data_IF_382693857467
#
_entry.id   IF_382693857467
#
_cell.length_a   1.000
_cell.length_b   1.000
_cell.length_c   1.000
_cell.angle_alpha   90.00
_cell.angle_beta   90.00
_cell.angle_gamma   90.00
#
_symmetry.space_group_name_H-M   'P 1'
#
loop_
_entity.id
_entity.type
_entity.pdbx_description
1 polymer ?
#
# COMPACT_ATOMS: atom_id res chain seq x y z
N UNK A 1 33.41 7.10 -93.75
CA UNK A 1 32.00 6.93 -94.18
C UNK A 1 31.17 5.49 -93.48
N UNK A 2 30.39 5.34 -92.40
CA UNK A 2 29.65 4.50 -91.33
C UNK A 2 29.47 5.04 -90.24
N UNK A 3 28.18 5.00 -90.33
CA UNK A 3 27.40 5.95 -89.27
C UNK A 3 27.21 5.22 -87.92
N UNK A 4 26.87 5.87 -86.89
CA UNK A 4 26.63 5.21 -85.90
C UNK A 4 24.93 5.52 -85.44
N UNK A 5 24.52 4.71 -85.45
CA UNK A 5 23.12 4.60 -84.52
C UNK A 5 22.92 3.80 -83.58
N UNK A 6 23.17 5.19 -82.34
CA UNK A 6 22.88 4.64 -80.66
C UNK A 6 21.60 4.94 -80.39
N UNK A 7 21.12 3.60 -79.65
CA UNK A 7 19.49 3.54 -79.36
C UNK A 7 20.11 4.21 -77.60
N UNK A 8 19.10 5.19 -76.98
CA UNK A 8 18.99 5.88 -76.07
C UNK A 8 18.13 5.19 -75.27
N UNK A 9 18.75 4.19 -74.24
CA UNK A 9 17.94 3.42 -73.46
C UNK A 9 18.30 4.55 -72.11
N UNK A 10 16.57 4.87 -71.82
CA UNK A 10 16.28 6.14 -70.42
C UNK A 10 16.55 4.73 -68.84
N UNK A 11 17.64 5.14 -68.41
CA UNK A 11 17.40 4.35 -66.89
C UNK A 11 16.92 5.62 -66.50
N UNK A 12 15.82 4.98 -65.53
CA UNK A 12 15.04 5.21 -64.73
C UNK A 12 16.15 5.04 -63.13
N UNK A 13 17.04 6.29 -62.96
CA UNK A 13 17.50 6.91 -61.79
C UNK A 13 16.99 6.80 -59.94
N UNK A 14 16.53 5.63 -59.91
CA UNK A 14 15.68 5.44 -58.35
C UNK A 14 16.95 6.37 -57.39
N UNK A 15 16.82 7.40 -56.93
CA UNK A 15 17.87 7.50 -56.39
C UNK A 15 18.04 6.84 -54.73
N UNK A 16 19.12 6.30 -54.22
CA UNK A 16 19.78 5.41 -53.29
C UNK A 16 18.98 6.19 -51.91
N UNK A 17 18.68 7.51 -51.80
CA UNK A 17 18.65 8.49 -50.37
C UNK A 17 17.12 8.23 -50.08
N UNK A 18 16.18 7.71 -51.16
CA UNK A 18 15.13 7.84 -50.69
C UNK A 18 14.67 6.46 -49.87
N UNK A 19 15.38 5.42 -50.38
CA UNK A 19 15.15 4.12 -49.37
C UNK A 19 15.64 4.05 -47.60
N UNK A 20 16.66 5.40 -47.39
CA UNK A 20 17.69 5.46 -46.02
C UNK A 20 16.15 6.53 -44.68
N UNK A 21 15.66 7.29 -45.74
CA UNK A 21 14.12 7.81 -44.93
C UNK A 21 12.99 6.56 -44.14
N UNK A 22 12.95 6.70 -45.50
CA UNK A 22 11.42 5.11 -44.95
C UNK A 22 11.74 4.37 -43.76
N UNK A 23 13.14 4.05 -43.82
CA UNK A 23 13.24 2.87 -42.66
C UNK A 23 13.60 3.12 -41.32
N UNK A 24 13.88 5.11 -41.27
CA UNK A 24 13.53 5.65 -40.07
C UNK A 24 12.53 5.63 -39.11
N UNK A 25 11.34 6.11 -40.08
CA UNK A 25 10.12 6.44 -39.92
C UNK A 25 9.39 4.95 -39.43
N UNK A 26 9.90 4.33 -40.30
CA UNK A 26 9.57 2.39 -40.05
C UNK A 26 9.84 2.16 -38.53
N UNK A 27 11.19 2.41 -38.38
CA UNK A 27 11.92 1.90 -36.95
C UNK A 27 10.88 2.72 -36.01
N UNK A 28 10.62 4.39 -35.96
CA UNK A 28 10.31 5.11 -35.04
C UNK A 28 8.96 4.99 -34.56
N UNK A 29 7.92 4.28 -35.73
CA UNK A 29 6.79 3.87 -35.46
C UNK A 29 6.51 2.48 -34.91
N UNK A 30 7.20 1.86 -34.91
CA UNK A 30 7.48 0.50 -34.09
C UNK A 30 7.78 0.23 -32.47
N UNK A 31 8.72 1.23 -32.53
CA UNK A 31 8.98 2.27 -31.27
C UNK A 31 7.73 2.35 -30.34
N UNK A 32 7.35 3.18 -31.18
CA UNK A 32 6.05 4.41 -31.06
C UNK A 32 4.77 3.13 -30.42
N UNK A 33 4.42 2.12 -30.95
CA UNK A 33 4.08 1.02 -31.44
C UNK A 33 4.04 -0.02 -30.03
N UNK A 34 5.36 -0.15 -29.74
CA UNK A 34 5.92 -0.64 -28.51
C UNK A 34 5.36 -0.28 -27.36
N UNK A 35 5.64 1.13 -27.46
CA UNK A 35 5.45 2.13 -25.99
C UNK A 35 3.87 2.13 -25.62
N UNK A 36 2.91 1.88 -26.38
CA UNK A 36 1.56 1.74 -25.91
C UNK A 36 0.86 0.27 -25.19
N UNK A 37 2.24 -0.67 -24.71
CA UNK A 37 1.33 -1.51 -24.22
C UNK A 37 1.60 -1.68 -22.49
N UNK A 38 0.45 -1.46 -22.04
CA UNK A 38 -0.07 -1.80 -20.65
C UNK A 38 0.61 -2.44 -19.22
N UNK A 39 0.99 -1.21 -18.68
CA UNK A 39 0.73 -1.47 -17.08
C UNK A 39 0.01 -0.76 -16.07
N UNK A 40 -1.45 -0.76 -16.17
CA UNK A 40 -2.03 -0.80 -15.25
C UNK A 40 -2.17 -1.68 -13.75
N UNK A 41 -1.19 -1.34 -12.90
CA UNK A 41 -1.59 -2.14 -11.84
C UNK A 41 -2.16 -1.14 -10.80
N UNK A 42 -3.26 -0.64 -10.83
CA UNK A 42 -3.87 0.23 -9.93
C UNK A 42 -4.65 -0.35 -8.92
N UNK A 43 -5.10 -1.59 -8.67
CA UNK A 43 -5.34 -2.78 -7.76
C UNK A 43 -4.61 -2.73 -6.20
N UNK A 44 -3.42 -2.57 -6.47
CA UNK A 44 -2.59 -2.04 -5.41
C UNK A 44 -2.84 -1.24 -4.08
N UNK A 45 -2.83 -0.22 -5.50
CA UNK A 45 -2.93 1.51 -4.75
C UNK A 45 -4.03 1.84 -4.27
N UNK A 46 -4.95 1.15 -4.63
CA UNK A 46 -6.77 1.22 -4.87
C UNK A 46 -6.77 0.37 -3.27
N UNK A 47 -6.45 -0.73 -3.48
CA UNK A 47 -6.43 -1.46 -2.28
C UNK A 47 -6.08 -1.14 -0.85
N UNK A 48 -4.61 -0.59 -1.19
CA UNK A 48 -3.73 0.26 0.18
C UNK A 48 -5.06 1.78 0.27
N UNK A 49 -5.02 2.67 -0.35
CA UNK A 49 -6.01 3.66 -0.18
C UNK A 49 -7.59 3.12 0.40
N UNK A 50 -8.27 1.94 0.11
CA UNK A 50 -9.41 1.56 0.76
C UNK A 50 -8.88 1.28 2.41
N UNK A 51 -7.80 0.54 2.59
CA UNK A 51 -7.29 -0.22 3.69
C UNK A 51 -7.17 1.28 4.95
N UNK A 52 -6.22 1.95 4.10
CA UNK A 52 -6.04 3.46 5.04
C UNK A 52 -7.53 4.54 5.21
N UNK A 53 -8.40 4.73 4.36
CA UNK A 53 -9.32 5.01 4.48
C UNK A 53 -10.62 4.31 5.96
N UNK A 54 -10.45 2.91 5.33
CA UNK A 54 -10.96 2.08 6.65
C UNK A 54 -10.77 2.22 7.84
N UNK A 55 -9.29 2.60 8.18
CA UNK A 55 -8.92 2.73 9.35
C UNK A 55 -8.68 4.47 9.89
N UNK A 56 -9.09 4.82 9.25
CA UNK A 56 -9.22 6.54 9.19
C UNK A 56 -10.58 6.56 9.88
N UNK A 57 -11.66 5.68 9.25
CA UNK A 57 -13.32 5.60 9.53
C UNK A 57 -13.32 4.95 10.95
N UNK A 58 -12.71 3.82 11.12
CA UNK A 58 -12.39 3.36 12.41
C UNK A 58 -12.07 4.08 13.68
N UNK A 59 -10.79 4.98 13.11
CA UNK A 59 -10.33 5.66 14.20
C UNK A 59 -11.45 6.67 14.70
N UNK A 60 -12.29 7.62 13.70
CA UNK A 60 -12.88 8.06 14.21
C UNK A 60 -14.06 7.94 14.61
N UNK A 61 -14.62 6.50 14.77
CA UNK A 61 -15.73 5.95 14.81
C UNK A 61 -15.38 5.81 16.56
N UNK A 62 -14.22 5.30 16.32
CA UNK A 62 -13.67 4.88 18.36
C UNK A 62 -13.31 6.00 19.26
N UNK A 63 -12.77 6.91 18.34
CA UNK A 63 -12.64 8.69 18.80
C UNK A 63 -14.26 9.03 19.47
N UNK A 64 -14.59 8.92 18.72
CA UNK A 64 -16.69 9.45 19.19
C UNK A 64 -16.95 8.75 19.72
N UNK A 65 -16.80 7.11 19.95
CA UNK A 65 -17.56 6.04 21.21
C UNK A 65 -16.63 6.66 22.02
N UNK A 66 -15.22 6.68 22.56
CA UNK A 66 -14.41 7.31 23.26
C UNK A 66 -14.78 8.50 24.28
N UNK A 67 -15.18 9.78 22.83
CA UNK A 67 -15.51 10.88 23.73
C UNK A 67 -17.58 10.79 24.47
N UNK A 68 -18.61 9.82 23.89
CA UNK A 68 -19.87 9.32 24.26
C UNK A 68 -19.63 8.70 26.02
N UNK A 69 -18.11 7.96 25.83
CA UNK A 69 -17.94 6.91 27.05
C UNK A 69 -17.24 7.97 28.64
N UNK A 70 -16.69 8.67 27.61
CA UNK A 70 -16.27 9.89 28.29
C UNK A 70 -16.71 11.22 29.08
N UNK A 71 -17.73 11.42 28.08
CA UNK A 71 -18.48 12.85 28.12
C UNK A 71 -20.10 12.73 28.53
N UNK A 72 -20.31 11.54 28.25
CA UNK A 72 -22.22 11.24 28.58
C UNK A 72 -22.38 10.33 29.73
N UNK A 73 -20.86 9.36 30.52
CA UNK A 73 -21.35 8.61 31.57
C UNK A 73 -19.99 9.11 32.19
N UNK A 74 -21.56 9.50 33.69
CA UNK A 74 -20.16 10.14 34.55
C UNK A 74 -19.26 9.29 35.02
N UNK A 75 -18.06 9.65 35.62
CA UNK A 75 -17.26 8.84 36.78
C UNK A 75 -17.64 8.20 37.42
N UNK A 76 -18.01 6.85 37.49
CA UNK A 76 -18.11 6.40 39.03
C UNK A 76 -19.55 4.99 39.52
N UNK A 77 -19.50 4.51 40.25
CA UNK A 77 -20.74 3.77 40.46
C UNK A 77 -22.23 3.87 39.65
N UNK A 78 -22.31 5.18 39.35
CA UNK A 78 -23.50 5.63 39.63
C UNK A 78 -23.72 5.40 37.64
N UNK A 79 -22.84 5.23 36.90
CA UNK A 79 -22.47 5.00 35.71
C UNK A 79 -23.45 4.16 34.83
N UNK A 80 -23.63 2.79 35.85
CA UNK A 80 -24.21 1.87 35.44
C UNK A 80 -25.45 1.84 35.83
N UNK A 81 -26.43 3.39 36.62
CA UNK A 81 -27.70 3.55 36.19
C UNK A 81 -28.67 4.16 35.13
N UNK A 82 -27.23 4.47 34.28
CA UNK A 82 -27.43 5.48 32.76
C UNK A 82 -27.66 4.50 31.98
N UNK A 83 -28.66 4.50 30.96
CA UNK A 83 -28.91 4.18 29.57
C UNK A 83 -28.95 5.15 28.68
N UNK A 84 -27.74 4.64 27.81
CA UNK A 84 -27.95 5.87 26.41
C UNK A 84 -28.01 4.88 24.93
N UNK A 85 -29.30 5.45 24.78
CA UNK A 85 -29.59 4.44 23.69
C UNK A 85 -30.47 3.04 23.70
N UNK A 86 -30.62 2.82 25.12
CA UNK A 86 -31.12 1.57 25.56
C UNK A 86 -30.06 0.64 25.87
N UNK A 87 -28.68 1.18 25.62
CA UNK A 87 -27.72 0.51 26.04
C UNK A 87 -27.26 0.72 27.63
N UNK A 88 -25.88 0.02 28.01
CA UNK A 88 -25.19 0.47 29.35
C UNK A 88 -24.07 0.52 28.91
N UNK A 89 -23.43 1.10 29.71
CA UNK A 89 -21.75 1.07 29.98
C UNK A 89 -21.25 0.14 29.25
N UNK A 90 -22.01 -0.99 29.80
CA UNK A 90 -21.00 -2.58 29.36
C UNK A 90 -21.01 -2.34 28.00
N UNK A 91 -22.06 -2.18 27.26
CA UNK A 91 -22.51 -2.49 25.92
C UNK A 91 -21.38 -1.46 25.19
N UNK A 92 -21.35 -0.05 25.71
CA UNK A 92 -20.49 0.84 25.10
C UNK A 92 -19.21 0.55 25.15
N UNK A 93 -18.73 -0.04 26.43
CA UNK A 93 -17.68 -0.65 26.28
C UNK A 93 -17.22 -1.90 25.56
N UNK A 94 -17.96 -2.72 25.12
CA UNK A 94 -17.75 -4.05 24.75
C UNK A 94 -17.81 -3.68 23.18
N UNK A 95 -18.36 -2.39 22.91
CA UNK A 95 -18.35 -1.80 21.42
C UNK A 95 -16.88 -1.30 21.18
N UNK A 96 -16.63 -0.65 21.99
CA UNK A 96 -15.12 0.33 22.43
C UNK A 96 -14.46 -0.48 22.40
N UNK A 97 -14.43 -1.66 23.04
CA UNK A 97 -13.34 -2.89 22.98
C UNK A 97 -13.14 -3.58 21.46
N UNK A 98 -14.06 -3.74 20.94
CA UNK A 98 -14.50 -4.33 19.52
C UNK A 98 -13.70 -3.35 18.57
N UNK A 99 -13.91 -2.34 18.10
CA UNK A 99 -13.26 -0.95 17.88
C UNK A 99 -11.72 -1.17 17.86
N UNK A 100 -11.29 -1.24 19.26
CA UNK A 100 -9.98 -1.41 19.49
C UNK A 100 -9.27 -2.43 18.86
N UNK A 101 -9.80 -3.52 18.68
CA UNK A 101 -9.31 -4.57 18.21
C UNK A 101 -9.26 -4.73 16.69
N UNK A 102 -10.30 -4.20 16.21
CA UNK A 102 -10.77 -4.00 14.31
C UNK A 102 -9.32 -2.75 14.17
N UNK A 103 -8.91 -1.91 14.92
CA UNK A 103 -8.12 -0.77 14.65
C UNK A 103 -6.74 -1.33 14.63
N UNK A 104 -6.47 -2.21 15.78
CA UNK A 104 -5.03 -2.98 15.68
C UNK A 104 -4.78 -3.31 14.88
N UNK A 105 -6.23 -4.59 14.68
CA UNK A 105 -5.84 -5.82 13.09
C UNK A 105 -5.53 -5.07 11.84
N UNK A 106 -6.47 -3.83 11.96
CA UNK A 106 -6.35 -2.85 10.38
C UNK A 106 -4.87 -1.96 10.52
N UNK A 107 -4.28 -1.51 11.51
CA UNK A 107 -2.47 -0.58 11.95
C UNK A 107 -1.67 -2.14 11.29
N UNK A 108 -1.88 -3.38 11.47
CA UNK A 108 -1.15 -4.27 11.72
C UNK A 108 -1.16 -4.87 9.96
N UNK A 109 -2.36 -5.21 9.58
CA UNK A 109 -2.73 -4.91 7.69
C UNK A 109 -1.52 -3.70 7.34
N UNK A 110 -1.72 -2.68 7.42
CA UNK A 110 -1.33 -1.33 6.96
C UNK A 110 -0.44 -0.96 6.70
N UNK A 111 0.52 -1.74 8.24
CA UNK A 111 1.67 -2.09 8.08
C UNK A 111 2.19 -2.86 7.45
N UNK A 112 1.94 -3.87 7.22
CA UNK A 112 2.79 -5.08 6.26
C UNK A 112 1.92 -4.56 4.42
N UNK A 113 1.02 -3.81 3.92
CA UNK A 113 1.28 -3.35 2.97
C UNK A 113 1.99 -1.92 2.44
N UNK A 114 2.27 -1.63 3.25
CA UNK A 114 3.31 -0.09 3.67
C UNK A 114 4.76 -0.41 3.62
N UNK A 115 4.94 -1.76 3.73
CA UNK A 115 6.49 -2.44 4.46
C UNK A 115 7.45 -2.11 3.57
N UNK A 116 7.20 -2.23 1.94
CA UNK A 116 8.09 -2.09 1.16
C UNK A 116 8.18 -0.19 1.15
N UNK A 117 7.33 0.32 1.52
CA UNK A 117 7.71 2.22 1.57
C UNK A 117 8.59 2.64 2.62
N UNK A 118 8.33 1.37 3.51
CA UNK A 118 9.08 1.98 5.44
C UNK A 118 10.53 1.61 4.70
N UNK A 119 10.84 -0.16 4.80
CA UNK A 119 12.05 -0.62 3.98
C UNK A 119 13.36 0.86 3.02
N UNK A 120 11.98 1.27 2.41
CA UNK A 120 12.85 1.84 1.27
C UNK A 120 13.33 3.70 1.79
N UNK A 121 12.14 4.01 3.20
CA UNK A 121 12.89 4.96 3.66
C UNK A 121 14.06 4.56 4.45
N UNK A 122 13.79 3.39 5.54
CA UNK A 122 14.73 3.39 6.20
C UNK A 122 15.95 2.98 5.62
N UNK A 123 16.42 2.88 4.58
CA UNK A 123 17.30 2.50 3.82
C UNK A 123 17.84 3.51 3.17
N UNK A 124 17.44 4.54 2.77
CA UNK A 124 17.94 5.67 2.27
C UNK A 124 18.19 6.82 3.62
N UNK A 125 17.40 6.89 4.79
CA UNK A 125 17.42 7.53 5.90
C UNK A 125 19.02 6.90 6.58
N UNK A 126 18.94 5.31 7.15
CA UNK A 126 20.04 5.33 7.37
C UNK A 126 21.28 4.99 6.84
N UNK A 127 21.14 4.36 5.29
CA UNK A 127 22.65 3.64 4.81
C UNK A 127 23.20 4.71 4.13
N UNK A 128 23.01 5.77 3.11
CA UNK A 128 23.13 6.55 1.80
C UNK A 128 23.51 5.14 0.49
N UNK A 129 22.97 4.12 1.07
CA UNK A 129 23.99 3.34 -0.43
C UNK A 129 22.76 2.54 -0.84
N UNK A 130 23.32 2.91 -2.16
CA UNK A 130 22.90 2.39 -3.58
C UNK A 130 21.83 1.16 -3.68
N UNK A 131 20.68 1.20 -4.05
CA UNK A 131 19.70 0.07 -3.84
C UNK A 131 20.52 -1.54 -4.79
N UNK A 132 20.43 -2.02 -3.34
CA UNK A 132 21.28 -3.49 -3.46
C UNK A 132 19.98 -4.16 -3.26
N UNK A 133 19.95 -5.76 -4.36
CA UNK A 133 18.83 -6.48 -4.20
C UNK A 133 18.64 -7.08 -3.29
N UNK A 134 18.09 -6.63 -2.01
CA UNK A 134 18.46 -7.72 -0.59
C UNK A 134 16.71 -7.35 -0.18
N UNK A 135 15.70 -7.82 -1.22
CA UNK A 135 13.91 -7.82 -0.96
C UNK A 135 13.55 -8.52 0.28
N UNK A 136 13.93 -9.59 0.19
CA UNK A 136 13.62 -10.79 1.19
C UNK A 136 13.71 -10.98 2.53
N UNK A 137 15.07 -10.68 2.72
CA UNK A 137 15.55 -10.57 4.14
C UNK A 137 15.19 -9.55 5.21
N UNK A 138 15.09 -8.67 4.66
CA UNK A 138 14.69 -7.55 4.82
C UNK A 138 13.18 -7.06 5.06
N UNK A 139 12.05 -7.93 4.41
CA UNK A 139 10.72 -8.39 4.70
C UNK A 139 10.48 -9.40 6.16
N UNK A 140 11.46 -10.57 6.20
CA UNK A 140 11.78 -11.43 7.38
C UNK A 140 12.35 -10.81 8.40
N UNK A 141 12.76 -9.99 8.55
CA UNK A 141 13.41 -8.96 10.01
C UNK A 141 12.04 -8.00 10.49
N UNK A 142 11.42 -7.38 9.29
CA UNK A 142 10.51 -7.02 9.48
C UNK A 142 8.94 -7.52 10.52
N UNK A 143 8.95 -8.16 9.73
CA UNK A 143 7.79 -9.20 10.27
C UNK A 143 7.97 -10.25 11.15
N UNK A 144 9.44 -10.12 11.41
CA UNK A 144 9.69 -11.23 12.69
C UNK A 144 10.28 -10.10 14.00
N UNK A 145 10.37 -8.80 13.56
CA UNK A 145 9.85 -7.72 14.94
C UNK A 145 8.37 -7.31 15.33
N UNK A 146 7.48 -7.53 14.15
CA UNK A 146 6.53 -7.32 14.51
C UNK A 146 5.79 -8.36 15.40
N UNK A 147 5.64 -9.75 14.81
CA UNK A 147 5.46 -11.06 15.82
C UNK A 147 5.82 -10.72 17.13
N UNK A 148 7.02 -10.79 17.31
CA UNK A 148 7.80 -10.46 18.77
C UNK A 148 6.74 -9.48 19.71
N UNK A 149 7.19 -8.58 18.86
CA UNK A 149 5.90 -7.51 19.70
C UNK A 149 4.71 -7.76 19.91
N UNK A 150 4.14 -8.58 18.88
CA UNK A 150 2.85 -8.95 19.54
C UNK A 150 2.33 -9.82 20.16
N UNK A 151 3.77 -10.92 20.43
CA UNK A 151 4.03 -11.77 21.61
C UNK A 151 3.93 -11.49 22.61
N UNK A 152 5.23 -10.61 22.45
CA UNK A 152 5.02 -9.29 24.12
C UNK A 152 4.06 -9.31 24.65
N UNK A 153 3.43 -8.42 23.91
CA UNK A 153 1.74 -7.82 24.16
C UNK A 153 1.14 -8.77 24.51
N UNK A 154 0.85 -9.84 24.06
CA UNK A 154 -0.16 -11.37 24.19
C UNK A 154 0.41 -11.51 25.20
N UNK A 155 1.45 -11.88 26.06
CA UNK A 155 1.93 -12.82 27.08
C UNK A 155 2.05 -11.74 27.73
N UNK A 156 2.04 -10.47 27.93
CA UNK A 156 2.45 -9.60 29.38
C UNK A 156 0.15 -9.58 29.64
N UNK A 157 -0.74 -9.58 28.41
CA UNK A 157 -1.86 -9.99 28.75
C UNK A 157 -2.65 -11.29 29.30
N UNK A 158 -1.54 -12.50 28.79
CA UNK A 158 -1.85 -13.52 29.33
C UNK A 158 -1.42 -13.59 31.22
N UNK A 159 -0.58 -12.52 31.25
CA UNK A 159 -0.32 -12.96 32.62
C UNK A 159 -0.64 -12.48 33.29
N UNK A 160 -1.12 -10.91 32.79
CA UNK A 160 -2.27 -10.10 33.78
C UNK A 160 -3.05 -10.42 34.31
N UNK A 161 -3.99 -11.51 33.05
CA UNK A 161 -5.27 -12.64 33.65
C UNK A 161 -5.05 -13.39 34.55
N UNK A 162 -3.84 -14.48 34.42
CA UNK A 162 -3.43 -15.37 35.26
C UNK A 162 -3.19 -14.63 36.74
N UNK A 163 -2.67 -13.38 36.63
CA UNK A 163 -2.89 -12.56 37.94
C UNK A 163 -3.92 -12.25 38.63
N UNK A 164 -5.10 -12.35 37.99
CA UNK A 164 -6.46 -11.49 38.57
C UNK A 164 -6.43 -12.81 39.92
N UNK A 165 -5.76 -12.53 40.98
CA UNK A 165 -6.96 -13.66 42.25
C UNK A 165 -8.24 -12.92 42.50
N UNK A 166 -9.05 -13.51 42.42
CA UNK A 166 -10.48 -13.50 42.78
C UNK A 166 -10.30 -13.66 43.68
N UNK A 167 -10.81 -12.46 44.94
CA UNK A 167 -11.45 -12.68 46.56
C UNK A 167 -12.23 -13.75 46.83
#
# INVERSE_FOLDING_TARGET
MSDRGGEVVAASQDSPADGAARRGVAADAAVEAAAGRTRITPRRTVLNYWVDLGLLVVFLTLSWVTGVTQFVFPSGPEAFACRLWGGDYGDWRDIQFGLTVAFGLGVLLHLMLHWNWLCSVTNTHLRNRPPGRDDGSRTLLGVGVLVAILHVIGIGLLLAWAGIEVP
#
